data_IF_977435890294
#
_entry.id   IF_977435890294
#
_cell.length_a   1.000
_cell.length_b   1.000
_cell.length_c   1.000
_cell.angle_alpha   90.00
_cell.angle_beta   90.00
_cell.angle_gamma   90.00
#
_symmetry.space_group_name_H-M   'P 1'
#
loop_
_entity.id
_entity.type
_entity.pdbx_description
1 polymer ?
#
# COMPACT_ATOMS: atom_id res chain seq x y z
N UNK A 1 -5.67 29.12 3.57
CA UNK A 1 -5.01 28.95 5.21
C UNK A 1 -4.04 28.11 5.44
N UNK A 2 -3.19 29.40 5.63
CA UNK A 2 -1.86 28.90 5.91
C UNK A 2 -1.74 28.18 7.03
N UNK A 3 -1.20 27.09 7.28
CA UNK A 3 -1.32 26.20 8.30
C UNK A 3 0.16 26.14 8.93
N UNK A 4 0.24 27.17 9.70
CA UNK A 4 1.47 27.16 10.87
C UNK A 4 2.62 26.20 11.06
N UNK A 5 3.81 25.80 10.45
CA UNK A 5 4.45 25.14 10.83
C UNK A 5 5.06 25.54 12.83
N UNK A 6 4.51 24.77 13.46
CA UNK A 6 5.07 24.50 14.58
C UNK A 6 6.21 24.64 15.17
N UNK A 7 6.95 26.14 15.01
CA UNK A 7 8.13 25.71 15.32
C UNK A 7 8.42 25.34 17.04
N UNK A 8 9.41 24.37 16.83
CA UNK A 8 10.22 23.38 18.07
C UNK A 8 10.08 25.08 19.43
N UNK A 9 9.76 24.71 20.32
CA UNK A 9 9.70 26.01 21.28
C UNK A 9 11.17 26.22 21.28
N UNK A 10 11.77 27.59 21.52
CA UNK A 10 13.71 27.47 21.63
C UNK A 10 13.30 27.21 22.95
N UNK A 11 13.89 26.41 23.95
CA UNK A 11 14.06 26.31 25.10
C UNK A 11 15.05 27.00 25.27
N UNK A 12 14.62 28.84 26.29
CA UNK A 12 15.78 29.21 27.58
C UNK A 12 16.33 28.88 28.00
N UNK A 13 17.44 28.28 27.94
CA UNK A 13 18.31 27.68 29.46
C UNK A 13 18.55 28.97 30.36
N UNK A 14 17.32 29.15 31.38
CA UNK A 14 17.76 29.74 32.38
C UNK A 14 19.64 29.13 33.24
N UNK A 15 20.01 29.72 33.69
CA UNK A 15 21.13 29.43 34.31
C UNK A 15 20.57 29.78 35.41
N UNK A 16 20.60 28.57 36.62
CA UNK A 16 19.76 28.83 37.49
C UNK A 16 19.44 27.21 38.30
N UNK A 17 20.42 26.44 39.22
CA UNK A 17 20.03 25.52 40.30
C UNK A 17 18.52 24.96 40.17
N UNK A 18 18.40 23.86 39.23
CA UNK A 18 17.44 22.39 39.25
C UNK A 18 18.25 21.27 38.88
N UNK A 19 19.25 20.52 38.90
CA UNK A 19 19.48 19.50 38.57
C UNK A 19 18.48 17.92 39.04
N UNK A 20 17.93 18.26 40.12
CA UNK A 20 16.87 17.68 40.24
C UNK A 20 15.14 17.57 39.61
N UNK A 21 15.01 18.52 39.27
CA UNK A 21 13.56 18.66 38.99
C UNK A 21 13.54 18.47 37.00
N UNK A 22 15.28 18.36 36.75
CA UNK A 22 15.44 18.09 35.11
C UNK A 22 15.35 16.28 34.93
N UNK A 23 15.39 15.73 36.24
CA UNK A 23 16.05 14.16 36.22
C UNK A 23 14.54 13.75 36.54
N UNK A 24 13.87 14.59 37.39
CA UNK A 24 12.11 13.59 37.37
C UNK A 24 11.22 14.49 36.02
N UNK A 25 11.27 14.72 35.32
CA UNK A 25 10.69 15.65 33.51
C UNK A 25 11.12 14.09 32.62
N UNK A 26 12.87 13.73 32.96
CA UNK A 26 13.08 12.96 32.44
C UNK A 26 12.70 11.52 32.22
N UNK A 27 12.71 10.89 33.50
CA UNK A 27 11.87 9.78 34.03
C UNK A 27 10.66 9.14 33.28
N UNK A 28 9.70 10.34 32.90
CA UNK A 28 7.99 9.92 32.40
C UNK A 28 8.10 10.34 30.89
N UNK A 29 9.07 10.91 30.25
CA UNK A 29 8.78 11.69 28.95
C UNK A 29 9.03 10.02 27.52
N UNK A 30 8.53 10.85 26.61
CA UNK A 30 7.99 10.09 25.77
C UNK A 30 9.15 9.89 24.58
N UNK A 31 10.42 10.00 25.01
CA UNK A 31 11.29 10.19 24.45
C UNK A 31 12.70 9.30 25.09
N UNK A 32 13.25 8.70 24.09
CA UNK A 32 14.48 8.15 25.06
C UNK A 32 15.54 9.65 25.20
N UNK A 33 16.23 9.51 26.28
CA UNK A 33 17.33 10.76 27.19
C UNK A 33 18.56 9.56 27.73
N UNK A 34 19.87 10.27 27.06
CA UNK A 34 21.24 9.77 28.13
C UNK A 34 22.13 10.68 27.70
N UNK A 35 22.95 10.83 28.89
CA UNK A 35 24.14 11.38 28.48
C UNK A 35 25.30 10.27 27.97
N UNK A 36 26.55 10.79 26.99
CA UNK A 36 27.16 10.30 26.72
C UNK A 36 28.78 10.94 26.65
N UNK A 37 29.51 9.90 27.53
CA UNK A 37 30.75 10.76 27.85
C UNK A 37 32.07 10.50 27.29
N UNK A 38 31.80 10.82 25.76
CA UNK A 38 32.78 10.81 24.58
C UNK A 38 32.59 11.86 23.32
N UNK A 39 33.81 12.28 22.65
CA UNK A 39 33.57 13.31 21.56
C UNK A 39 32.67 12.79 20.32
N UNK A 40 33.16 11.20 20.24
CA UNK A 40 32.44 10.43 19.39
C UNK A 40 31.19 10.05 19.95
N UNK A 41 29.87 10.58 19.96
CA UNK A 41 28.78 9.64 20.72
C UNK A 41 28.37 8.01 20.53
N UNK A 42 28.86 8.15 19.20
CA UNK A 42 28.67 6.48 19.27
C UNK A 42 30.06 5.41 19.67
N UNK A 43 30.87 5.43 19.95
CA UNK A 43 32.26 5.17 20.57
C UNK A 43 32.25 5.19 22.34
N UNK A 44 30.90 6.28 22.58
CA UNK A 44 31.01 6.73 24.26
C UNK A 44 29.88 5.65 24.77
N UNK A 45 30.11 5.39 26.36
CA UNK A 45 29.15 4.67 27.07
C UNK A 45 28.04 5.42 27.48
N UNK A 46 26.78 5.11 27.14
CA UNK A 46 25.13 5.44 28.17
C UNK A 46 25.80 5.93 29.13
N UNK A 47 25.68 6.83 29.91
CA UNK A 47 25.16 7.23 31.11
C UNK A 47 23.70 8.03 31.29
N UNK A 48 23.40 7.34 32.53
CA UNK A 48 21.80 8.28 33.12
C UNK A 48 20.74 8.04 31.48
N UNK A 49 20.59 6.83 31.38
CA UNK A 49 19.55 6.45 30.33
C UNK A 49 18.24 6.75 30.98
N UNK A 50 17.16 7.29 30.74
CA UNK A 50 16.17 6.96 31.00
C UNK A 50 15.22 5.81 31.17
N UNK A 51 13.85 5.43 31.22
CA UNK A 51 13.38 4.61 30.74
C UNK A 51 12.93 4.34 29.30
N UNK A 52 12.24 5.28 28.96
CA UNK A 52 11.83 5.31 27.65
C UNK A 52 13.14 4.53 26.22
N UNK A 53 14.05 5.60 27.03
CA UNK A 53 15.71 4.93 26.19
C UNK A 53 15.48 3.26 26.02
N UNK A 54 15.44 2.76 27.07
CA UNK A 54 15.40 0.80 26.69
C UNK A 54 14.17 0.57 25.82
N UNK A 55 12.84 1.07 25.86
CA UNK A 55 11.33 1.12 25.66
C UNK A 55 11.92 0.82 23.60
N UNK A 56 12.47 1.88 23.34
CA UNK A 56 13.02 2.46 22.20
C UNK A 56 14.24 1.91 21.29
N UNK A 57 15.19 0.82 22.40
CA UNK A 57 16.78 0.49 21.84
C UNK A 57 16.16 -0.99 22.13
N UNK A 58 15.65 -1.40 22.98
CA UNK A 58 15.65 -2.74 23.94
C UNK A 58 16.83 -2.40 25.44
N UNK A 59 16.76 -4.06 25.72
CA UNK A 59 17.21 -4.09 26.95
C UNK A 59 18.52 -3.61 27.19
N UNK A 60 19.78 -3.84 26.13
CA UNK A 60 20.90 -3.23 25.80
C UNK A 60 21.40 -1.93 26.10
N UNK A 61 20.18 -1.01 26.26
CA UNK A 61 20.88 0.35 26.81
C UNK A 61 21.25 0.57 27.88
N UNK A 62 20.99 -0.48 29.00
CA UNK A 62 21.53 -0.31 30.15
C UNK A 62 22.58 0.72 30.38
N UNK A 63 22.88 1.10 31.33
CA UNK A 63 24.08 2.02 31.73
C UNK A 63 25.47 1.20 31.31
N UNK A 64 26.45 1.83 31.29
CA UNK A 64 27.75 1.84 30.89
C UNK A 64 27.45 0.71 28.95
N UNK A 65 26.50 0.80 28.76
CA UNK A 65 26.28 0.16 27.02
C UNK A 65 27.38 1.45 26.23
N UNK A 66 28.00 0.65 24.90
CA UNK A 66 28.20 1.43 24.08
C UNK A 66 27.16 1.80 23.31
N UNK A 67 26.86 3.33 23.12
CA UNK A 67 25.57 3.64 22.34
C UNK A 67 25.48 2.98 21.04
N UNK A 68 26.70 3.20 20.29
CA UNK A 68 26.29 2.84 19.21
C UNK A 68 26.11 1.47 18.36
N UNK A 69 26.33 0.75 19.92
CA UNK A 69 25.87 -0.96 19.65
C UNK A 69 24.06 -0.96 19.76
N UNK A 70 23.30 0.25 19.79
CA UNK A 70 22.10 0.27 19.98
C UNK A 70 21.32 0.04 18.75
N UNK A 71 22.37 0.34 17.59
CA UNK A 71 21.70 0.63 16.07
C UNK A 71 22.26 0.15 15.57
N UNK A 72 21.65 -0.22 13.50
CA UNK A 72 22.19 -0.41 13.09
C UNK A 72 23.41 -0.02 12.41
N UNK A 73 24.60 -0.88 11.52
CA UNK A 73 25.92 -0.61 11.41
C UNK A 73 25.49 0.97 9.69
N UNK A 74 24.56 0.27 9.26
CA UNK A 74 24.72 1.10 8.26
C UNK A 74 23.88 2.61 8.38
N UNK A 75 23.11 2.79 8.90
CA UNK A 75 22.88 4.01 9.61
C UNK A 75 23.69 5.44 10.44
N UNK A 76 24.85 4.25 11.19
CA UNK A 76 26.18 5.14 11.64
C UNK A 76 26.79 5.71 10.73
N UNK A 77 27.07 5.28 9.77
CA UNK A 77 28.41 6.23 8.82
C UNK A 77 27.54 7.29 8.30
N UNK A 78 26.64 7.33 8.06
CA UNK A 78 25.43 8.60 7.83
C UNK A 78 25.47 9.52 8.92
N UNK A 79 25.25 9.25 10.24
CA UNK A 79 24.91 9.70 11.13
C UNK A 79 26.50 10.65 11.39
N UNK A 80 27.94 9.82 11.47
CA UNK A 80 28.71 10.10 12.19
C UNK A 80 29.45 11.70 11.38
N UNK A 81 28.87 11.17 10.03
CA UNK A 81 29.34 12.36 8.78
C UNK A 81 28.55 13.45 9.06
N UNK A 82 26.83 13.32 9.35
CA UNK A 82 25.93 14.41 9.50
C UNK A 82 26.54 15.30 10.94
N UNK A 83 27.01 14.58 11.90
CA UNK A 83 27.33 15.11 13.31
C UNK A 83 29.00 15.91 13.10
N UNK A 84 29.80 15.53 12.37
CA UNK A 84 30.79 15.80 12.40
C UNK A 84 30.71 16.97 11.42
N UNK A 85 30.38 17.18 10.01
CA UNK A 85 29.70 18.25 9.64
C UNK A 85 28.82 19.50 10.13
N UNK A 86 28.38 19.09 11.77
CA UNK A 86 27.88 20.39 12.39
C UNK A 86 26.47 20.30 11.82
N UNK A 87 25.86 19.58 11.12
CA UNK A 87 24.36 19.61 10.96
C UNK A 87 23.23 19.87 12.00
N UNK A 88 22.75 21.02 11.99
CA UNK A 88 21.51 20.78 13.12
C UNK A 88 20.15 20.36 12.91
N UNK A 89 20.13 19.51 11.74
CA UNK A 89 18.95 18.28 11.38
C UNK A 89 18.47 17.31 12.25
N UNK A 90 17.87 16.54 12.28
CA UNK A 90 17.78 15.30 12.69
C UNK A 90 18.27 14.27 12.25
N UNK A 91 19.50 13.12 13.61
CA UNK A 91 19.83 12.44 12.33
C UNK A 91 19.14 11.12 12.83
N UNK A 92 18.59 10.16 11.21
CA UNK A 92 17.94 9.02 11.56
C UNK A 92 18.59 7.98 12.16
N UNK A 93 18.13 6.93 12.70
CA UNK A 93 18.74 5.88 12.74
C UNK A 93 17.68 4.71 13.31
N UNK A 94 17.99 3.50 12.62
CA UNK A 94 17.18 2.33 12.89
C UNK A 94 17.97 1.85 14.06
N UNK A 95 16.73 1.21 15.15
CA UNK A 95 17.23 0.47 16.41
C UNK A 95 17.35 -0.89 16.05
N UNK A 96 19.00 -1.78 16.83
CA UNK A 96 19.16 -2.68 16.28
C UNK A 96 18.18 -4.27 16.71
N UNK A 97 17.51 -3.14 18.09
CA UNK A 97 16.62 -4.62 18.66
C UNK A 97 15.15 -4.50 18.10
N UNK A 98 14.68 -3.33 17.33
CA UNK A 98 14.13 -3.02 16.90
C UNK A 98 13.96 -2.64 14.97
N UNK A 99 13.94 -3.03 14.41
CA UNK A 99 14.65 -3.04 13.00
C UNK A 99 13.15 -2.29 12.02
N UNK A 100 12.37 -2.30 12.67
CA UNK A 100 10.71 -1.58 12.18
C UNK A 100 10.52 -0.17 12.88
N UNK A 101 11.66 0.64 13.50
CA UNK A 101 11.52 1.70 14.46
C UNK A 101 12.41 2.26 13.69
N UNK A 102 12.30 3.95 12.91
CA UNK A 102 12.68 4.45 12.56
C UNK A 102 13.30 5.44 13.65
N UNK A 103 14.25 6.09 14.29
CA UNK A 103 14.14 6.95 15.48
C UNK A 103 15.32 8.57 14.73
N UNK A 104 15.01 9.30 15.29
CA UNK A 104 15.65 10.43 14.83
C UNK A 104 16.49 11.07 16.49
N UNK A 105 17.67 10.98 16.16
CA UNK A 105 18.37 11.48 16.98
C UNK A 105 18.84 12.99 17.25
N UNK A 106 18.66 13.62 18.57
CA UNK A 106 19.56 14.92 18.94
C UNK A 106 20.24 14.96 19.82
N UNK A 107 21.67 15.73 19.24
CA UNK A 107 22.92 15.84 20.24
C UNK A 107 23.00 16.74 20.91
N UNK A 108 23.08 17.25 21.69
CA UNK A 108 23.67 18.63 22.63
C UNK A 108 24.66 18.71 23.43
N UNK A 109 25.80 19.45 23.22
CA UNK A 109 26.85 19.45 24.14
C UNK A 109 26.47 19.69 25.62
N UNK A 110 26.71 18.93 26.87
CA UNK A 110 26.09 19.51 28.38
C UNK A 110 27.77 19.01 28.94
N UNK A 111 28.57 20.12 29.24
CA UNK A 111 29.92 20.44 29.64
C UNK A 111 31.18 19.86 28.93
N UNK A 112 31.52 18.84 29.31
CA UNK A 112 32.22 17.84 28.28
C UNK A 112 32.06 16.60 28.10
N UNK A 113 30.60 16.24 28.13
CA UNK A 113 29.70 15.52 27.61
C UNK A 113 29.05 15.81 26.45
N UNK A 114 27.90 15.03 25.94
CA UNK A 114 26.88 14.93 24.79
C UNK A 114 25.64 14.55 25.64
N UNK A 115 24.31 15.07 25.03
CA UNK A 115 23.26 14.98 25.66
C UNK A 115 22.54 14.95 24.33
N UNK A 116 22.09 13.57 24.45
CA UNK A 116 21.33 12.82 23.28
C UNK A 116 19.77 12.54 23.63
N UNK A 117 19.09 12.86 22.82
CA UNK A 117 17.50 12.59 22.62
C UNK A 117 16.97 11.69 21.63
N UNK A 118 16.02 10.74 21.81
CA UNK A 118 15.80 9.99 20.49
C UNK A 118 14.34 9.81 20.17
N UNK A 119 13.59 10.04 19.37
CA UNK A 119 11.96 10.19 19.03
C UNK A 119 11.63 9.21 18.39
N UNK A 120 10.79 8.42 18.61
CA UNK A 120 10.40 7.36 17.54
C UNK A 120 9.49 7.66 16.64
N UNK A 121 9.78 8.35 15.58
CA UNK A 121 9.41 8.74 14.05
C UNK A 121 8.45 7.91 13.43
N UNK A 122 8.03 6.47 13.40
CA UNK A 122 7.87 5.15 12.53
C UNK A 122 6.66 5.60 11.76
N UNK A 123 5.66 5.80 12.86
CA UNK A 123 4.58 6.33 12.45
C UNK A 123 4.52 8.04 11.82
N UNK A 124 5.21 8.45 12.11
CA UNK A 124 4.89 10.09 10.87
C UNK A 124 5.89 9.69 9.74
N UNK A 125 6.76 8.71 9.58
CA UNK A 125 7.37 8.40 8.49
C UNK A 125 6.82 7.45 7.45
N UNK A 126 5.60 6.93 7.98
CA UNK A 126 4.85 6.01 7.43
C UNK A 126 3.84 6.69 6.68
N UNK A 127 3.50 8.06 7.99
CA UNK A 127 1.91 9.02 7.00
C UNK A 127 2.63 9.66 6.29
N UNK A 128 3.66 10.26 6.37
CA UNK A 128 4.70 11.16 5.43
C UNK A 128 4.93 9.98 3.69
N UNK A 129 5.33 9.00 4.30
CA UNK A 129 5.29 7.79 2.66
C UNK A 129 3.90 8.02 1.78
N UNK A 130 3.01 7.56 2.94
CA UNK A 130 1.24 7.28 2.58
C UNK A 130 1.04 8.51 1.92
N UNK A 131 1.05 9.66 2.42
CA UNK A 131 0.97 11.47 1.88
C UNK A 131 1.51 11.33 0.27
N UNK A 132 2.46 11.11 0.49
CA UNK A 132 3.31 11.04 -0.69
C UNK A 132 3.09 10.37 -1.70
N UNK A 133 2.50 9.11 -1.70
CA UNK A 133 2.13 8.24 -2.04
C UNK A 133 0.71 8.43 -3.04
N UNK A 134 -0.37 9.01 -2.02
CA UNK A 134 -1.54 9.22 -2.39
C UNK A 134 -1.47 11.01 -2.93
N UNK A 135 -0.55 11.77 -2.88
CA UNK A 135 -0.30 12.66 -3.97
C UNK A 135 0.40 12.04 -5.06
N UNK A 136 1.06 11.76 -5.61
CA UNK A 136 1.63 10.82 -6.75
C UNK A 136 0.53 10.03 -7.49
N UNK A 137 -0.08 9.46 -6.83
CA UNK A 137 -1.14 8.77 -7.75
C UNK A 137 -2.62 9.86 -7.75
N UNK A 138 -2.71 10.79 -6.94
CA UNK A 138 -3.99 11.83 -7.51
C UNK A 138 -3.26 12.68 -8.73
N UNK A 139 -2.09 13.52 -8.56
CA UNK A 139 -1.62 13.91 -9.23
C UNK A 139 -1.33 13.19 -10.95
N UNK A 140 -1.55 11.49 -10.99
CA UNK A 140 -1.51 10.98 -12.16
C UNK A 140 -2.72 10.77 -12.20
N UNK A 141 -3.81 10.54 -11.85
CA UNK A 141 -5.08 10.10 -11.49
C UNK A 141 -5.92 11.49 -12.75
N UNK A 142 -5.39 12.84 -11.78
CA UNK A 142 -5.82 13.90 -12.73
C UNK A 142 -5.59 14.38 -14.20
N UNK A 143 -4.02 14.09 -14.51
CA UNK A 143 -3.25 13.71 -16.01
C UNK A 143 -3.95 12.37 -16.78
N UNK A 144 -3.97 11.25 -16.26
CA UNK A 144 -4.98 10.11 -16.97
C UNK A 144 -6.35 10.62 -17.59
N UNK A 145 -6.96 11.48 -16.54
CA UNK A 145 -8.56 11.93 -16.62
C UNK A 145 -8.65 12.70 -18.04
N UNK A 146 -7.66 13.82 -17.92
CA UNK A 146 -7.80 14.93 -19.09
C UNK A 146 -7.48 14.01 -20.17
N UNK A 147 -6.44 13.48 -20.36
CA UNK A 147 -5.06 12.72 -21.52
C UNK A 147 -6.27 12.17 -22.34
N UNK A 148 -6.98 10.95 -21.48
CA UNK A 148 -7.81 10.14 -21.71
C UNK A 148 -9.31 10.06 -22.52
N UNK A 149 -9.49 11.54 -22.13
CA UNK A 149 -10.90 12.00 -22.07
C UNK A 149 -10.23 12.19 -23.87
N UNK A 150 -9.45 12.98 -24.24
CA UNK A 150 -8.85 13.12 -25.48
C UNK A 150 -8.67 11.85 -26.56
N UNK A 151 -7.74 11.33 -25.84
CA UNK A 151 -7.50 10.11 -26.69
C UNK A 151 -8.71 9.06 -27.14
N UNK A 152 -9.87 9.36 -26.03
CA UNK A 152 -11.21 8.52 -26.99
C UNK A 152 -11.74 9.10 -27.34
N UNK A 153 -12.15 10.54 -27.89
CA UNK A 153 -12.38 11.44 -28.60
C UNK A 153 -11.50 11.25 -30.40
N UNK A 154 -10.15 10.73 -29.93
CA UNK A 154 -9.79 10.64 -31.38
C UNK A 154 -9.84 8.96 -31.52
N UNK A 155 -9.83 7.99 -30.89
CA UNK A 155 -9.87 6.35 -31.14
C UNK A 155 -11.58 6.28 -31.88
N UNK A 156 -12.47 7.33 -31.30
CA UNK A 156 -14.08 7.25 -31.96
C UNK A 156 -14.08 7.75 -33.39
N UNK A 157 -13.76 9.06 -33.18
CA UNK A 157 -13.27 9.36 -35.07
C UNK A 157 -12.36 8.55 -35.80
N UNK A 158 -11.32 7.58 -35.44
CA UNK A 158 -10.90 6.78 -36.18
C UNK A 158 -11.58 5.70 -36.41
N UNK A 159 -12.18 5.27 -35.90
CA UNK A 159 -13.45 3.67 -35.31
C UNK A 159 -14.33 4.31 -36.49
N UNK A 160 -15.17 5.77 -36.54
CA UNK A 160 -16.01 5.91 -37.39
C UNK A 160 -15.62 5.94 -38.86
N UNK A 161 -14.24 6.39 -38.72
CA UNK A 161 -13.48 6.68 -40.37
C UNK A 161 -13.53 5.09 -41.20
N UNK A 162 -12.83 4.02 -39.76
CA UNK A 162 -12.75 2.85 -40.48
C UNK A 162 -13.96 1.64 -40.72
N UNK A 163 -15.18 2.43 -40.21
CA UNK A 163 -16.16 1.68 -40.29
C UNK A 163 -17.05 1.91 -41.94
N UNK A 164 -16.74 3.47 -42.51
CA UNK A 164 -17.31 3.98 -43.06
C UNK A 164 -16.29 3.65 -44.59
N UNK A 165 -14.73 3.08 -44.28
CA UNK A 165 -13.91 2.96 -45.26
C UNK A 165 -14.28 1.24 -45.43
N UNK A 166 -14.50 0.35 -44.46
CA UNK A 166 -14.90 -1.38 -44.55
C UNK A 166 -16.57 -1.49 -45.07
N UNK A 167 -17.04 -0.63 -44.96
CA UNK A 167 -18.05 -0.73 -45.82
C UNK A 167 -18.03 -0.24 -47.06
N UNK A 168 -17.23 0.38 -47.91
CA UNK A 168 -16.88 0.28 -49.40
C UNK A 168 -15.70 -0.71 -49.83
N UNK A 169 -14.48 -1.30 -48.66
CA UNK A 169 -14.25 -2.15 -48.72
C UNK A 169 -14.71 -3.82 -48.37
N UNK A 170 -15.64 -4.76 -48.66
CA UNK A 170 -16.25 -5.67 -47.94
C UNK A 170 -14.81 -6.90 -48.15
N UNK A 171 -15.72 -7.55 -47.22
CA UNK A 171 -14.62 -9.17 -47.21
C UNK A 171 -14.56 -9.77 -48.57
N UNK A 172 -13.21 -9.77 -49.44
CA UNK A 172 -12.50 -10.04 -50.69
C UNK A 172 -11.94 -9.19 -51.04
N UNK A 173 -11.72 -7.81 -50.96
CA UNK A 173 -11.35 -6.32 -51.25
C UNK A 173 -9.65 -6.76 -50.88
N UNK A 174 -8.95 -6.01 -51.58
CA UNK A 174 -7.15 -6.61 -50.83
C UNK A 174 -6.74 -5.43 -49.85
N UNK A 175 -7.83 -4.55 -50.28
CA UNK A 175 -7.54 -3.63 -48.66
C UNK A 175 -8.15 -3.80 -47.22
N UNK A 176 -9.24 -4.91 -46.88
CA UNK A 176 -10.10 -5.67 -46.28
C UNK A 176 -9.17 -5.92 -44.65
N UNK A 177 -8.46 -6.43 -45.32
CA UNK A 177 -7.30 -6.77 -44.11
C UNK A 177 -6.41 -5.96 -43.18
N UNK A 178 -5.79 -4.82 -43.82
CA UNK A 178 -5.37 -3.63 -43.39
C UNK A 178 -5.91 -3.05 -43.18
N UNK A 179 -7.27 -2.77 -43.46
CA UNK A 179 -8.36 -1.87 -42.64
C UNK A 179 -8.30 -2.47 -41.07
N UNK A 180 -9.11 -3.73 -41.81
CA UNK A 180 -9.47 -4.81 -40.21
C UNK A 180 -8.44 -4.79 -39.11
N UNK A 181 -6.64 -4.82 -40.04
CA UNK A 181 -5.94 -4.78 -38.31
C UNK A 181 -6.01 -3.52 -38.06
N UNK A 182 -6.23 -2.38 -38.55
CA UNK A 182 -6.09 -1.16 -37.79
C UNK A 182 -6.98 -1.04 -37.00
N UNK A 183 -7.78 -1.72 -37.21
CA UNK A 183 -9.62 -1.49 -36.81
C UNK A 183 -9.35 -2.49 -34.92
N UNK A 184 -8.86 -3.29 -35.09
CA UNK A 184 -8.77 -4.25 -34.05
C UNK A 184 -7.33 -3.69 -33.11
N UNK A 185 -6.19 -2.84 -33.75
CA UNK A 185 -5.67 -1.75 -32.92
C UNK A 185 -6.42 -0.62 -32.26
N UNK A 186 -7.24 -0.28 -32.69
CA UNK A 186 -8.08 1.05 -32.51
C UNK A 186 -8.84 0.46 -31.54
N UNK A 187 -9.26 -0.33 -31.18
CA UNK A 187 -9.79 -1.40 -30.37
C UNK A 187 -9.28 -1.72 -29.19
N UNK A 188 -7.87 -2.10 -29.49
CA UNK A 188 -6.74 -2.21 -28.19
C UNK A 188 -6.32 -0.86 -27.88
N UNK A 189 -6.03 0.00 -28.27
CA UNK A 189 -6.02 1.08 -27.50
C UNK A 189 -7.55 2.07 -27.04
N UNK A 190 -8.22 1.61 -27.11
CA UNK A 190 -9.37 2.20 -26.71
C UNK A 190 -9.57 1.24 -25.50
N UNK A 191 -9.26 0.07 -25.35
CA UNK A 191 -9.02 -0.31 -23.94
C UNK A 191 -8.31 -0.71 -22.98
N UNK A 192 -6.65 0.49 -23.87
CA UNK A 192 -5.65 1.27 -22.54
C UNK A 192 -6.28 2.15 -22.07
N UNK A 193 -6.54 2.96 -23.07
CA UNK A 193 -7.32 4.22 -22.09
C UNK A 193 -8.34 4.09 -21.27
N UNK A 194 -9.70 3.02 -21.51
CA UNK A 194 -10.03 2.88 -20.41
C UNK A 194 -9.69 2.20 -19.21
N UNK A 195 -8.68 1.73 -19.51
CA UNK A 195 -7.60 0.95 -17.83
C UNK A 195 -6.90 1.97 -17.39
N UNK A 196 -6.32 3.20 -17.94
CA UNK A 196 -5.91 4.36 -17.63
C UNK A 196 -7.44 5.23 -16.99
N UNK A 197 -8.39 5.17 -17.39
CA UNK A 197 -9.45 6.05 -16.85
C UNK A 197 -10.01 5.60 -15.86
N UNK A 198 -9.88 3.56 -15.29
CA UNK A 198 -10.31 3.25 -14.49
C UNK A 198 -9.64 4.08 -13.40
N UNK A 199 -8.19 3.85 -13.45
CA UNK A 199 -7.12 4.67 -12.67
C UNK A 199 -7.66 6.15 -12.27
N UNK A 200 -8.07 7.16 -13.34
CA UNK A 200 -8.32 8.22 -13.37
C UNK A 200 -9.37 8.92 -12.25
N UNK A 201 -10.67 8.21 -12.40
CA UNK A 201 -12.11 8.77 -12.11
C UNK A 201 -11.99 9.08 -10.88
N UNK A 202 -12.36 9.72 -9.81
CA UNK A 202 -13.07 10.14 -9.02
C UNK A 202 -14.60 9.56 -9.44
N UNK A 203 -14.70 8.54 -9.74
CA UNK A 203 -16.09 7.75 -9.99
C UNK A 203 -16.68 8.01 -8.67
N UNK A 204 -18.01 8.63 -8.22
CA UNK A 204 -18.73 8.68 -7.02
C UNK A 204 -18.44 7.23 -6.96
N UNK A 205 -17.74 7.00 -5.51
CA UNK A 205 -17.79 5.49 -4.79
C UNK A 205 -19.36 5.27 -4.50
N UNK A 206 -19.21 4.60 -4.73
CA UNK A 206 -21.24 4.21 -4.83
C UNK A 206 -20.76 3.12 -3.46
N UNK A 207 -20.89 3.62 -2.08
CA UNK A 207 -21.11 2.46 -0.90
C UNK A 207 -21.59 1.69 -0.62
N UNK A 208 -21.78 0.30 -0.81
CA UNK A 208 -22.65 -0.41 -0.42
C UNK A 208 -22.60 -1.73 0.17
N UNK A 209 -23.49 -2.30 0.59
CA UNK A 209 -23.24 -2.76 2.02
C UNK A 209 -23.03 -4.23 1.25
N UNK A 210 -21.99 -4.93 1.35
CA UNK A 210 -21.24 -5.85 0.75
C UNK A 210 -20.64 -7.32 1.54
N UNK A 211 -21.61 -8.21 1.24
CA UNK A 211 -21.08 -9.51 1.89
C UNK A 211 -19.84 -10.18 1.16
N UNK A 212 -18.51 -10.09 1.67
CA UNK A 212 -17.59 -10.42 0.37
C UNK A 212 -17.39 -12.16 0.11
N UNK A 213 -18.31 -12.85 1.23
CA UNK A 213 -18.57 -14.34 0.62
C UNK A 213 -19.45 -14.70 -1.09
N UNK A 214 -20.59 -13.83 -0.34
CA UNK A 214 -21.77 -13.53 -1.84
C UNK A 214 -20.93 -13.27 -2.73
N UNK A 215 -20.04 -11.81 -2.53
CA UNK A 215 -19.31 -11.11 -4.01
C UNK A 215 -18.15 -11.76 -4.74
N UNK A 216 -17.43 -12.54 -4.09
CA UNK A 216 -16.12 -13.38 -4.54
C UNK A 216 -17.11 -14.53 -4.96
N UNK A 217 -18.30 -15.13 -4.49
CA UNK A 217 -19.00 -16.26 -5.06
C UNK A 217 -19.41 -16.41 -6.45
N UNK A 218 -20.15 -15.05 -6.69
CA UNK A 218 -20.57 -14.17 -7.75
C UNK A 218 -19.21 -14.28 -8.95
N UNK A 219 -18.63 -13.56 -8.33
CA UNK A 219 -17.15 -13.26 -9.33
C UNK A 219 -16.29 -14.12 -9.98
N UNK A 220 -16.29 -15.73 -9.10
CA UNK A 220 -15.79 -16.48 -9.36
C UNK A 220 -15.92 -17.54 -10.41
N UNK A 221 -16.62 -17.29 -10.73
CA UNK A 221 -17.75 -17.98 -12.45
C UNK A 221 -16.83 -17.26 -13.00
N UNK A 222 -16.53 -15.94 -13.01
CA UNK A 222 -16.39 -15.01 -14.20
C UNK A 222 -14.60 -15.06 -14.42
N UNK A 223 -14.06 -15.11 -13.29
CA UNK A 223 -12.80 -15.35 -13.08
C UNK A 223 -12.59 -17.15 -13.66
N UNK A 224 -12.89 -17.61 -13.13
CA UNK A 224 -12.41 -19.50 -14.07
C UNK A 224 -12.51 -19.12 -15.44
N UNK A 225 -13.74 -18.45 -16.48
CA UNK A 225 -13.72 -17.94 -17.98
C UNK A 225 -12.46 -17.46 -17.73
N UNK A 226 -12.03 -16.26 -17.06
CA UNK A 226 -10.96 -15.31 -17.72
C UNK A 226 -9.39 -16.06 -17.39
N UNK A 227 -9.11 -16.91 -16.32
CA UNK A 227 -8.19 -17.69 -16.29
C UNK A 227 -7.68 -18.77 -17.37
N UNK A 228 -9.08 -19.26 -18.19
CA UNK A 228 -8.87 -20.50 -18.78
C UNK A 228 -7.77 -21.99 -18.00
N UNK A 229 -7.92 -22.48 -19.23
CA UNK A 229 -7.51 -24.21 -18.53
C UNK A 229 -6.40 -23.86 -18.19
N UNK A 230 -5.11 -22.97 -17.88
CA UNK A 230 -3.92 -23.35 -17.99
C UNK A 230 -4.01 -22.96 -16.78
N UNK A 231 -5.29 -22.65 -15.87
CA UNK A 231 -4.99 -22.15 -14.12
C UNK A 231 -6.19 -22.23 -13.72
N UNK A 232 -5.72 -23.14 -12.33
CA UNK A 232 -7.08 -23.93 -11.75
C UNK A 232 -7.20 -22.23 -9.98
N UNK A 233 -8.35 -22.51 -10.47
CA UNK A 233 -8.90 -21.43 -9.27
C UNK A 233 -9.63 -22.14 -8.15
N UNK A 234 -9.35 -21.99 -7.29
CA UNK A 234 -9.79 -22.23 -5.96
C UNK A 234 -10.66 -21.41 -5.18
N UNK A 235 -11.42 -21.52 -4.11
CA UNK A 235 -12.18 -21.14 -3.70
C UNK A 235 -12.03 -21.42 -2.20
N UNK A 236 -11.88 -20.64 -0.99
CA UNK A 236 -12.10 -21.10 0.25
C UNK A 236 -13.27 -19.99 1.29
N UNK A 237 -14.24 -19.72 1.40
CA UNK A 237 -15.05 -19.14 1.81
C UNK A 237 -14.99 -18.77 3.30
N UNK A 238 -14.90 -17.95 4.09
CA UNK A 238 -15.35 -17.48 5.54
C UNK A 238 -16.11 -17.96 5.56
N UNK A 239 -16.26 -18.56 6.99
CA UNK A 239 -17.87 -18.03 7.86
C UNK A 239 -18.23 -16.87 8.63
N UNK A 240 -19.24 -16.12 8.55
CA UNK A 240 -19.73 -15.35 9.65
C UNK A 240 -18.73 -14.04 9.25
N UNK A 241 -18.78 -13.56 7.38
CA UNK A 241 -18.02 -12.69 7.28
C UNK A 241 -18.78 -11.18 8.24
N UNK A 242 -17.89 -10.35 8.35
CA UNK A 242 -18.25 -9.06 8.64
C UNK A 242 -18.79 -8.10 7.36
N UNK A 243 -19.73 -7.47 7.48
CA UNK A 243 -20.42 -6.70 6.35
C UNK A 243 -19.15 -5.37 6.03
N UNK A 244 -18.89 -5.06 4.86
CA UNK A 244 -18.05 -4.28 4.83
C UNK A 244 -18.58 -3.29 3.91
N UNK A 245 -18.22 -1.68 3.96
CA UNK A 245 -18.77 -0.90 3.24
C UNK A 245 -17.53 -0.26 1.99
N UNK A 246 -18.07 -0.41 0.98
CA UNK A 246 -17.51 -0.06 -0.26
C UNK A 246 -18.13 -0.59 -2.08
N UNK A 247 -17.36 -0.10 -2.99
CA UNK A 247 -17.70 -0.05 -4.20
C UNK A 247 -17.71 -1.90 -4.60
N UNK A 248 -18.78 -2.25 -4.80
CA UNK A 248 -18.59 -3.65 -4.99
C UNK A 248 -18.04 -4.00 -6.56
N UNK A 249 -18.16 -3.04 -7.72
CA UNK A 249 -16.99 -2.85 -8.88
C UNK A 249 -16.09 -2.76 -8.88
N UNK A 250 -15.47 -1.78 -8.21
CA UNK A 250 -14.34 -1.51 -7.99
C UNK A 250 -13.29 -2.90 -6.52
N UNK A 251 -14.17 -3.51 -5.88
CA UNK A 251 -13.48 -4.47 -5.41
C UNK A 251 -13.81 -5.66 -6.18
N UNK A 252 -14.49 -5.61 -7.24
CA UNK A 252 -14.20 -6.96 -8.60
C UNK A 252 -13.58 -6.24 -9.23
N UNK A 253 -12.84 -5.55 -9.27
CA UNK A 253 -11.67 -5.06 -10.12
C UNK A 253 -10.37 -5.47 -9.62
N UNK A 254 -10.38 -5.19 -8.08
CA UNK A 254 -9.07 -5.44 -7.42
C UNK A 254 -9.01 -6.46 -7.57
N UNK A 255 -9.53 -7.62 -6.89
CA UNK A 255 -9.71 -9.24 -7.43
C UNK A 255 -9.37 -9.55 -8.83
N UNK A 256 -9.97 -9.10 -9.95
CA UNK A 256 -9.43 -9.17 -11.18
C UNK A 256 -8.20 -9.35 -10.98
N UNK A 257 -7.74 -7.86 -11.11
CA UNK A 257 -6.13 -7.62 -11.14
C UNK A 257 -5.14 -8.50 -10.44
N UNK A 258 -5.57 -8.87 -9.29
CA UNK A 258 -4.46 -9.82 -8.44
C UNK A 258 -4.40 -11.28 -9.46
N UNK A 259 -5.89 -11.70 -9.41
CA UNK A 259 -5.99 -13.24 -10.62
C UNK A 259 -5.35 -12.76 -11.85
N UNK A 260 -5.45 -11.65 -12.51
CA UNK A 260 -4.44 -11.80 -13.95
C UNK A 260 -3.14 -11.81 -13.42
N UNK A 261 -2.57 -10.83 -12.48
CA UNK A 261 -1.18 -11.04 -12.14
C UNK A 261 -0.82 -12.28 -11.55
N UNK A 262 -1.73 -12.91 -10.83
CA UNK A 262 -1.44 -14.28 -10.39
C UNK A 262 -1.32 -15.32 -11.56
N UNK A 263 -1.73 -15.23 -12.48
CA UNK A 263 -1.85 -16.01 -13.62
C UNK A 263 -0.60 -15.76 -14.50
N UNK A 264 -0.06 -14.35 -14.66
CA UNK A 264 0.86 -14.24 -15.09
C UNK A 264 2.06 -14.53 -14.48
N UNK A 265 2.23 -14.36 -13.36
CA UNK A 265 3.19 -14.89 -12.61
C UNK A 265 3.84 -16.55 -12.35
N UNK A 266 2.79 -17.51 -12.83
CA UNK A 266 2.98 -18.59 -13.42
C UNK A 266 3.33 -19.26 -14.54
N UNK A 267 3.28 -18.06 -15.68
CA UNK A 267 3.66 -18.10 -17.00
C UNK A 267 5.19 -18.93 -17.09
N UNK A 268 5.30 -20.02 -17.80
CA UNK A 268 6.90 -20.37 -17.86
C UNK A 268 7.36 -20.70 -16.38
N UNK A 269 6.54 -21.03 -15.38
CA UNK A 269 7.28 -21.42 -14.19
C UNK A 269 6.48 -22.48 -13.66
N UNK A 270 5.23 -22.47 -14.11
CA UNK A 270 4.56 -23.80 -13.96
C UNK A 270 4.16 -24.25 -15.01
N UNK A 271 3.90 -25.69 -14.56
CA UNK A 271 3.12 -26.68 -16.11
C UNK A 271 1.94 -26.11 -16.39
N UNK A 272 1.98 -26.17 -17.78
CA UNK A 272 0.25 -25.93 -18.27
C UNK A 272 -1.07 -26.70 -17.28
N UNK A 273 -1.92 -25.71 -16.48
CA UNK A 273 -2.51 -26.38 -16.05
C UNK A 273 -2.49 -27.01 -14.35
N UNK A 274 -1.10 -27.37 -14.42
CA UNK A 274 -0.97 -26.91 -13.04
C UNK A 274 -0.97 -25.81 -12.07
N UNK A 275 -1.08 -24.97 -12.73
CA UNK A 275 -0.87 -23.61 -11.43
C UNK A 275 -2.37 -23.70 -11.30
N UNK A 276 -2.33 -22.58 -9.71
CA UNK A 276 -3.37 -22.67 -8.75
C UNK A 276 -3.60 -21.55 -8.67
N UNK A 277 -4.21 -20.88 -8.51
CA UNK A 277 -4.94 -19.34 -8.15
C UNK A 277 -5.82 -19.67 -6.57
N UNK A 278 -5.51 -19.40 -5.61
CA UNK A 278 -6.24 -19.26 -4.40
C UNK A 278 -6.82 -18.42 -4.05
N UNK A 279 -8.35 -17.81 -3.79
CA UNK A 279 -8.79 -16.58 -3.34
C UNK A 279 -9.82 -17.08 -2.18
N UNK A 280 -9.07 -16.49 -0.69
CA UNK A 280 -9.54 -16.83 0.29
C UNK A 280 -10.43 -15.58 0.69
N UNK A 281 -11.38 -15.99 1.77
CA UNK A 281 -12.00 -15.22 2.60
C UNK A 281 -11.83 -15.07 4.01
N UNK A 282 -12.15 -14.32 5.03
CA UNK A 282 -11.42 -15.01 5.91
C UNK A 282 -12.31 -13.29 7.26
N UNK A 283 -12.72 -13.72 8.68
CA UNK A 283 -12.81 -12.64 9.61
C UNK A 283 -11.79 -12.93 10.74
N UNK A 284 -11.42 -11.95 10.57
CA UNK A 284 -10.01 -11.42 11.42
C UNK A 284 -10.41 -10.22 12.73
N UNK A 285 -9.97 -10.60 13.30
CA UNK A 285 -9.45 -9.83 14.88
C UNK A 285 -8.41 -8.34 13.85
N UNK A 286 -8.36 -7.26 14.67
CA UNK A 286 -7.08 -6.35 14.55
C UNK A 286 -5.96 -6.87 15.47
N UNK A 287 -5.49 -7.72 16.09
CA UNK A 287 -4.70 -8.54 16.88
C UNK A 287 -3.87 -9.44 15.34
N UNK A 288 -4.63 -10.52 14.97
CA UNK A 288 -4.77 -11.01 13.47
C UNK A 288 -3.90 -10.22 11.98
N UNK A 289 -4.40 -9.15 12.76
CA UNK A 289 -4.23 -8.16 11.12
C UNK A 289 -2.64 -7.98 11.15
N UNK A 290 -2.68 -7.40 12.51
CA UNK A 290 -1.69 -6.69 13.31
C UNK A 290 -0.55 -7.66 12.81
N UNK A 291 -0.58 -8.88 13.77
CA UNK A 291 0.62 -10.32 13.19
C UNK A 291 0.58 -10.76 11.81
N UNK A 292 -0.59 -10.31 10.96
CA UNK A 292 -0.22 -10.63 9.11
C UNK A 292 0.14 -9.45 7.92
N UNK A 293 0.96 -8.37 9.08
CA UNK A 293 1.36 -7.00 8.72
C UNK A 293 0.81 -5.81 8.11
N UNK A 294 -0.46 -5.70 8.94
CA UNK A 294 -0.98 -4.66 9.02
C UNK A 294 -0.88 -3.84 10.27
N UNK A 295 0.21 -3.40 10.48
CA UNK A 295 0.99 -3.03 11.92
C UNK A 295 -0.75 -1.53 13.05
N UNK A 296 -0.80 -0.96 11.72
CA UNK A 296 -1.88 -0.03 12.24
C UNK A 296 -3.57 -0.28 12.18
N UNK A 297 -3.54 -1.71 11.90
CA UNK A 297 -4.62 -2.14 12.58
C UNK A 297 -6.14 -2.07 13.16
N UNK A 298 -6.73 -1.27 12.84
CA UNK A 298 -8.23 -1.23 13.98
C UNK A 298 -8.38 -2.27 14.96
N UNK A 299 -8.92 -2.31 16.44
CA UNK A 299 -9.01 -2.96 17.21
C UNK A 299 -10.67 -3.83 16.61
N UNK A 300 -11.46 -3.20 15.86
CA UNK A 300 -12.72 -3.68 15.47
C UNK A 300 -12.26 -4.76 14.87
N UNK A 301 -13.44 -5.55 13.72
CA UNK A 301 -13.37 -6.77 13.24
C UNK A 301 -13.09 -6.44 11.91
N UNK A 302 -12.37 -7.18 11.26
CA UNK A 302 -12.24 -6.91 10.22
C UNK A 302 -12.04 -8.24 9.07
N UNK A 303 -12.38 -7.60 7.67
CA UNK A 303 -12.73 -8.84 6.30
C UNK A 303 -11.54 -8.77 5.84
N UNK A 304 -10.78 -10.29 5.49
CA UNK A 304 -9.95 -10.43 4.38
C UNK A 304 -10.23 -11.03 2.92
N UNK A 305 -10.01 -10.73 2.08
CA UNK A 305 -9.88 -11.09 1.00
C UNK A 305 -7.93 -11.56 0.87
N UNK A 306 -8.53 -12.62 0.46
CA UNK A 306 -6.31 -12.85 0.02
C UNK A 306 -6.61 -13.72 -1.19
N UNK A 307 -5.50 -12.95 -2.10
CA UNK A 307 -5.00 -14.21 -3.17
C UNK A 307 -4.03 -14.22 -3.48
N UNK A 308 -3.47 -15.51 -3.44
CA UNK A 308 -2.79 -16.64 -3.66
C UNK A 308 -2.44 -17.08 -5.23
N UNK A 309 -1.28 -17.55 -5.06
CA UNK A 309 -0.74 -18.58 -6.75
C UNK A 309 0.43 -19.10 -6.45
N UNK A 310 1.18 -20.17 -7.20
CA UNK A 310 1.75 -20.98 -6.88
C UNK A 310 2.67 -20.68 -8.22
N UNK A 311 3.10 -19.20 -8.16
CA UNK A 311 4.21 -18.99 -9.18
C UNK A 311 5.47 -18.66 -8.66
N UNK A 312 6.45 -17.46 -9.08
CA UNK A 312 7.43 -16.96 -8.85
C UNK A 312 7.50 -16.21 -8.14
N UNK A 313 6.57 -15.98 -7.13
CA UNK A 313 6.83 -14.97 -6.26
C UNK A 313 6.87 -13.25 -6.35
N UNK A 314 7.11 -12.47 -5.60
CA UNK A 314 7.95 -11.38 -5.75
C UNK A 314 9.26 -10.97 -5.10
N UNK A 315 10.16 -10.84 -5.88
CA UNK A 315 11.73 -10.39 -5.76
C UNK A 315 11.28 -9.34 -4.22
N UNK A 316 12.20 -9.95 -3.30
CA UNK A 316 12.06 -8.73 -2.12
C UNK A 316 12.73 -7.13 -2.32
N UNK A 317 13.43 -7.28 -3.51
CA UNK A 317 14.29 -5.87 -3.80
C UNK A 317 13.02 -4.88 -4.48
N UNK A 318 12.12 -5.52 -5.00
CA UNK A 318 11.01 -4.78 -5.92
C UNK A 318 9.15 -4.75 -4.75
N UNK A 319 9.27 -5.32 -3.32
CA UNK A 319 8.39 -5.62 -2.98
C UNK A 319 7.85 -4.05 -2.40
N UNK A 320 8.43 -2.91 -2.16
CA UNK A 320 8.47 -1.78 -1.80
C UNK A 320 7.62 -0.63 -3.04
N UNK A 321 8.41 -1.36 -4.10
CA UNK A 321 7.72 -0.60 -5.74
C UNK A 321 6.34 -1.45 -6.60
N UNK A 322 5.71 -2.41 -6.08
CA UNK A 322 5.12 -3.15 -6.65
C UNK A 322 3.83 -2.26 -7.24
N UNK A 323 3.74 -1.31 -5.76
CA UNK A 323 2.31 -0.80 -6.21
C UNK A 323 2.60 1.03 -6.47
N UNK A 324 3.52 1.03 -6.76
CA UNK A 324 4.05 2.08 -7.93
C UNK A 324 2.90 2.35 -9.25
N UNK A 325 2.88 3.47 -9.71
CA UNK A 325 2.34 3.34 -10.84
C UNK A 325 3.04 3.09 -11.93
N UNK A 326 2.83 3.07 -13.06
CA UNK A 326 3.88 2.20 -13.86
C UNK A 326 4.66 1.49 -14.15
N UNK A 327 4.85 0.92 -12.75
CA UNK A 327 5.87 -0.34 -12.52
C UNK A 327 5.40 -1.47 -13.12
N UNK A 328 6.64 -2.02 -13.71
CA UNK A 328 6.47 -3.71 -14.40
C UNK A 328 7.82 -4.26 -14.23
N UNK A 329 7.65 -5.48 -14.09
CA UNK A 329 8.93 -6.52 -14.47
C UNK A 329 8.42 -7.43 -15.86
N UNK A 330 7.12 -7.02 -16.48
CA UNK A 330 7.19 -7.64 -17.91
C UNK A 330 7.60 -6.87 -19.24
N UNK A 331 8.39 -7.81 -19.61
CA UNK A 331 8.38 -7.02 -21.15
C UNK A 331 7.58 -5.63 -22.00
N UNK A 332 8.30 -4.65 -22.42
CA UNK A 332 7.60 -3.86 -23.24
C UNK A 332 6.52 -4.60 -24.27
N UNK A 333 5.02 -3.94 -23.61
CA UNK A 333 3.74 -4.22 -24.19
C UNK A 333 3.05 -5.12 -23.56
N UNK A 334 3.88 -6.19 -23.04
CA UNK A 334 3.32 -7.31 -22.05
C UNK A 334 2.42 -6.43 -20.49
N UNK A 335 2.95 -5.82 -20.47
CA UNK A 335 2.35 -5.08 -18.38
C UNK A 335 1.80 -3.61 -18.98
N UNK A 336 0.96 -3.03 -18.29
CA UNK A 336 0.95 -1.64 -18.15
C UNK A 336 1.49 -1.31 -16.85
N UNK A 337 2.23 -1.96 -15.93
CA UNK A 337 2.51 -1.36 -14.62
C UNK A 337 0.97 -0.60 -13.66
N UNK A 338 -0.09 -0.52 -14.14
CA UNK A 338 -1.01 -0.52 -13.40
C UNK A 338 -1.74 -0.92 -12.72
N UNK A 339 -1.72 -2.30 -13.03
CA UNK A 339 -2.81 -3.75 -12.17
C UNK A 339 -3.09 -3.13 -10.46
N UNK A 340 -1.29 -3.34 -9.88
CA UNK A 340 -1.23 -2.86 -8.85
C UNK A 340 -1.26 -1.70 -7.85
N UNK A 341 -1.50 -0.93 -8.49
CA UNK A 341 -1.56 0.40 -8.20
C UNK A 341 -2.84 0.78 -8.12
N UNK A 342 -3.88 0.16 -9.21
CA UNK A 342 -5.33 0.09 -9.28
C UNK A 342 -5.92 -0.29 -7.94
N UNK A 343 -4.72 -1.62 -7.54
CA UNK A 343 -5.64 -2.61 -6.30
C UNK A 343 -5.27 -1.63 -5.17
N UNK A 344 -4.61 -0.93 -4.94
CA UNK A 344 -3.65 -0.18 -3.96
C UNK A 344 -5.12 1.11 -3.50
N UNK A 345 -5.27 2.04 -4.65
CA UNK A 345 -6.03 2.76 -5.06
C UNK A 345 -7.54 2.36 -4.93
N UNK A 346 -7.68 1.45 -4.69
CA UNK A 346 -9.55 0.60 -4.55
C UNK A 346 -9.01 0.43 -3.05
N UNK A 347 -8.57 -0.03 -2.39
CA UNK A 347 -8.73 -1.16 -0.73
C UNK A 347 -8.25 0.75 -0.05
N UNK A 348 -7.37 1.74 -0.21
CA UNK A 348 -7.56 2.83 0.76
C UNK A 348 -8.51 3.15 -0.02
N UNK A 349 -9.19 3.75 -1.07
CA UNK A 349 -10.02 3.97 -0.76
C UNK A 349 -11.71 3.68 0.07
N UNK A 350 -11.75 2.56 0.55
CA UNK A 350 -12.18 1.26 0.88
C UNK A 350 -12.25 1.55 2.18
N UNK A 351 -11.23 2.28 2.53
CA UNK A 351 -10.77 3.09 4.41
C UNK A 351 -9.94 1.44 4.83
N UNK A 352 -9.46 0.48 3.26
CA UNK A 352 -8.38 -0.86 4.51
C UNK A 352 -6.96 -1.00 4.02
N UNK A 353 -6.47 -1.79 3.71
CA UNK A 353 -4.81 -2.10 3.96
C UNK A 353 -4.36 -3.33 2.73
N UNK A 354 -3.37 -2.99 1.91
CA UNK A 354 -2.94 -4.18 1.33
C UNK A 354 -1.48 -4.62 1.82
N UNK A 355 -1.45 -6.23 1.32
CA UNK A 355 0.19 -6.14 1.63
C UNK A 355 0.47 -7.58 0.75
N UNK A 356 1.57 -7.78 0.63
CA UNK A 356 2.18 -9.09 -0.08
C UNK A 356 3.05 -9.70 0.37
N UNK A 357 2.87 -11.45 0.53
CA UNK A 357 3.87 -11.99 1.37
C UNK A 357 4.13 -13.07 -0.03
N UNK A 358 5.31 -13.42 0.21
CA UNK A 358 6.20 -14.90 -0.56
C UNK A 358 5.59 -15.93 0.46
N UNK A 359 4.74 -16.89 -0.45
CA UNK A 359 4.88 -18.47 0.14
C UNK A 359 5.82 -19.09 0.19
N UNK A 360 6.25 -20.07 1.37
CA UNK A 360 7.28 -21.03 1.17
C UNK A 360 7.14 -22.29 0.14
N UNK A 361 7.94 -22.23 -0.75
CA UNK A 361 7.94 -22.91 -1.72
C UNK A 361 7.93 -22.61 -3.05
N UNK A 362 6.75 -21.82 -3.23
CA UNK A 362 6.68 -20.62 -4.56
C UNK A 362 5.38 -20.04 -4.54
N UNK A 363 5.12 -19.42 -5.09
CA UNK A 363 4.35 -18.28 -5.73
C UNK A 363 4.32 -17.06 -4.43
N UNK A 364 2.71 -16.19 -4.83
CA UNK A 364 2.54 -14.74 -3.65
C UNK A 364 1.33 -15.00 -3.15
N UNK A 365 1.17 -14.24 -1.51
CA UNK A 365 -0.29 -13.96 -1.19
C UNK A 365 -0.32 -12.55 -1.17
N UNK A 366 -1.31 -12.00 -2.06
CA UNK A 366 -2.18 -10.65 -1.58
C UNK A 366 -2.70 -10.21 -0.95
N UNK A 367 -2.77 -9.82 0.21
CA UNK A 367 -3.83 -9.83 1.34
C UNK A 367 -4.53 -8.20 1.14
N UNK A 368 -5.97 -8.46 0.89
CA UNK A 368 -6.44 -7.16 1.40
C UNK A 368 -7.35 -7.20 2.58
N UNK A 369 -6.86 -6.47 3.29
CA UNK A 369 -7.95 -5.87 4.52
C UNK A 369 -9.06 -5.15 4.54
N UNK A 370 -10.46 -5.46 5.16
CA UNK A 370 -11.05 -4.15 4.86
C UNK A 370 -11.89 -3.96 6.46
N UNK A 371 -11.83 -3.01 7.18
CA UNK A 371 -13.12 -2.90 8.31
C UNK A 371 -14.45 -3.34 7.48
N UNK A 372 -14.67 -3.98 8.93
CA UNK A 372 -16.18 -4.23 9.44
C UNK A 372 -16.88 -2.96 8.94
N UNK A 373 -18.36 -2.90 8.50
CA UNK A 373 -19.33 -1.00 8.38
C UNK A 373 -19.40 -1.68 9.77
N UNK A 374 -19.09 0.05 10.25
CA UNK A 374 -20.07 0.38 11.61
C UNK A 374 -21.50 0.20 11.91
N UNK A 375 -22.48 -0.70 13.20
CA UNK A 375 -23.76 -0.45 12.85
C UNK A 375 -24.20 1.14 12.45
N UNK A 376 -23.86 2.15 12.74
CA UNK A 376 -24.06 3.48 12.49
C UNK A 376 -24.19 3.88 11.18
N UNK A 377 -23.00 3.08 10.18
CA UNK A 377 -23.05 3.80 8.81
C UNK A 377 -23.95 2.41 8.10
N UNK A 378 -24.27 1.08 8.94
CA UNK A 378 -25.15 0.52 8.62
C UNK A 378 -26.54 0.80 8.20
N UNK A 379 -26.93 1.75 8.82
CA UNK A 379 -28.44 2.41 9.12
C UNK A 379 -28.68 3.32 8.19
N UNK A 380 -27.21 4.34 7.83
CA UNK A 380 -27.47 5.04 7.27
C UNK A 380 -27.89 5.07 5.25
N UNK A 381 -26.78 3.72 5.00
CA UNK A 381 -26.86 2.94 3.59
C UNK A 381 -29.01 2.23 3.48
N UNK A 382 -29.15 3.17 2.98
CA UNK A 382 -30.67 2.40 2.60
C UNK A 382 -30.36 1.09 1.88
N UNK A 383 -31.40 0.25 1.89
CA UNK A 383 -31.40 -0.88 1.38
C UNK A 383 -31.43 -0.90 -0.30
N UNK A 384 -31.03 -1.03 -1.18
CA UNK A 384 -31.37 -1.35 -2.25
C UNK A 384 -32.50 -1.95 -2.57
N UNK A 385 -33.23 -1.48 -2.79
CA UNK A 385 -34.51 -2.07 -3.10
C UNK A 385 -34.77 -3.08 -4.75
N UNK A 386 -34.41 -4.31 -4.36
CA UNK A 386 -34.05 -4.63 -5.48
C UNK A 386 -35.99 -4.96 -6.32
N UNK A 387 -36.05 -3.82 -7.11
CA UNK A 387 -37.52 -4.20 -7.38
C UNK A 387 -37.49 -5.58 -7.96
N UNK A 388 -37.91 -6.93 -7.87
CA UNK A 388 -38.32 -7.51 -8.50
C UNK A 388 -39.95 -7.07 -9.81
N UNK A 389 -39.53 -7.29 -10.49
CA UNK A 389 -40.40 -7.10 -11.57
C UNK A 389 -41.67 -7.92 -11.71
N UNK A 390 -42.45 -7.98 -11.01
CA UNK A 390 -43.66 -9.04 -11.01
C UNK A 390 -44.29 -9.19 -12.70
N UNK A 391 -44.78 -10.36 -12.99
CA UNK A 391 -45.22 -10.68 -14.40
C UNK A 391 -46.20 -10.02 -14.72
N UNK A 392 -46.79 -8.78 -14.43
CA UNK A 392 -48.25 -8.45 -14.31
C UNK A 392 -47.60 -7.02 -15.07
N UNK A 393 -46.21 -6.45 -14.81
CA UNK A 393 -46.40 -5.25 -15.68
C UNK A 393 -45.77 -5.09 -17.08
N UNK A 394 -46.02 -6.50 -17.89
CA UNK A 394 -45.96 -6.13 -19.28
C UNK A 394 -47.36 -7.15 -19.51
N UNK A 395 -48.18 -6.31 -19.50
CA UNK A 395 -49.60 -6.23 -20.40
C UNK A 395 -49.92 -4.82 -20.85
#
# INVERSE_FOLDING_TARGET
AVLGLAHAPAMQVGSGSNAGEGRAMAAGAPFGSAVIAHDDIFSGRVEEPNAALALLTGPASARDAAFGHLFEPNGMIEARSKLTAGSSGPIELVARAHPDRMLHLYVAPEGDKRRVWLFDVSAQKSMELQLSQAQKMQAVGQLAGGVAHDFNNLLTAIQLQLSGLLERHPVGDPSYEGLNEIRQTAIRAADLVRKLLAFSRKSTVRRERLDLGELVGEFAVLLRRLLREDVRLETDYGRDLPIVLADKSQLETAVMNLAVNARDAMRGVVEPGAGVVTIRTRRLTGDEARAMGWHDAPVEELALIEVSDTGSGVPVEILDKIFEPFFTTKAVNEGTGMGLATVYGIVEQAGGHINVVNLEGAGAAFRIFLPAAAEAELAEVAPVEVKVKTPRDLS
#
